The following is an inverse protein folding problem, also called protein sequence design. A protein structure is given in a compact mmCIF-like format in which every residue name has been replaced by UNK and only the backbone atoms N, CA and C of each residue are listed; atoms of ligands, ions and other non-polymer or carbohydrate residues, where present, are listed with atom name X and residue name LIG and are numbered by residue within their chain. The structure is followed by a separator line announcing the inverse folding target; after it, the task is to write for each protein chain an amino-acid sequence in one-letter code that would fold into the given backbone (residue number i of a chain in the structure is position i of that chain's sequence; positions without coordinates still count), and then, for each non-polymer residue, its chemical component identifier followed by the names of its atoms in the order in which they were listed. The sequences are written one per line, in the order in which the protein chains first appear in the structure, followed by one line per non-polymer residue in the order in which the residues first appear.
data_IF_606702170185
#
_entry.id   IF_606702170185
#
_cell.length_a   1.000
_cell.length_b   1.000
_cell.length_c   1.000
_cell.angle_alpha   90.00
_cell.angle_beta   90.00
_cell.angle_gamma   90.00
#
_symmetry.space_group_name_H-M   'P 1'
#
loop_
_entity.id
_entity.type
_entity.pdbx_description
1 polymer ?
#
# COMPACT_ATOMS: atom_id res chain seq x y z
N UNK A 1 37.16 -27.01 72.41
CA UNK A 1 35.91 -26.79 72.23
C UNK A 1 36.07 -26.07 70.48
N UNK A 2 35.73 -26.35 69.77
CA UNK A 2 35.96 -25.94 68.46
C UNK A 2 34.51 -25.18 67.97
N UNK A 3 34.92 -23.66 67.63
CA UNK A 3 33.57 -22.72 66.81
C UNK A 3 33.14 -22.93 65.82
N UNK A 4 32.27 -23.20 65.49
CA UNK A 4 31.19 -23.35 65.29
C UNK A 4 30.31 -22.07 64.19
N UNK A 5 31.27 -20.75 64.21
CA UNK A 5 30.51 -19.71 63.79
C UNK A 5 31.04 -19.22 62.47
N UNK A 6 31.76 -19.75 61.45
CA UNK A 6 32.43 -19.15 60.47
C UNK A 6 31.90 -19.28 59.04
N UNK A 7 30.76 -19.90 58.85
CA UNK A 7 30.43 -20.55 57.54
C UNK A 7 29.27 -20.06 56.78
N UNK A 8 28.99 -19.09 57.23
CA UNK A 8 27.14 -18.69 56.68
C UNK A 8 26.75 -17.19 56.54
N UNK A 9 28.48 -16.49 56.01
CA UNK A 9 28.39 -15.13 55.50
C UNK A 9 28.89 -14.70 54.53
N UNK A 10 29.38 -15.30 54.08
CA UNK A 10 29.76 -15.81 52.54
C UNK A 10 28.23 -16.02 51.58
N UNK A 11 27.68 -16.63 51.93
CA UNK A 11 26.44 -17.29 51.01
C UNK A 11 25.40 -16.49 51.08
N UNK A 12 25.18 -15.28 52.04
CA UNK A 12 24.21 -14.54 52.03
C UNK A 12 24.79 -13.61 51.14
N UNK A 13 25.85 -12.81 50.52
CA UNK A 13 26.16 -12.03 50.14
C UNK A 13 26.47 -11.82 48.44
N UNK A 14 26.66 -13.54 48.30
CA UNK A 14 26.40 -13.75 46.90
C UNK A 14 24.79 -13.81 46.69
N UNK A 15 23.87 -14.39 47.14
CA UNK A 15 22.51 -14.29 47.07
C UNK A 15 22.09 -13.13 46.90
N UNK A 16 22.37 -12.11 47.21
CA UNK A 16 22.14 -10.99 46.99
C UNK A 16 22.98 -10.13 46.25
N UNK A 17 23.57 -10.26 45.76
CA UNK A 17 24.59 -10.03 44.24
C UNK A 17 23.51 -10.52 43.42
N UNK A 18 23.49 -11.73 43.17
CA UNK A 18 22.99 -12.30 42.27
C UNK A 18 21.40 -11.90 42.20
N UNK A 19 20.23 -11.05 42.89
CA UNK A 19 19.73 -10.63 43.14
C UNK A 19 19.27 -9.45 42.66
N UNK A 20 20.14 -8.71 42.63
CA UNK A 20 20.41 -6.95 42.42
C UNK A 20 20.67 -7.39 40.96
N UNK A 21 21.47 -8.39 40.36
CA UNK A 21 21.91 -7.95 38.67
C UNK A 21 21.02 -8.45 38.29
N UNK A 22 20.28 -9.74 38.53
CA UNK A 22 19.12 -10.22 38.00
C UNK A 22 17.73 -8.94 38.12
N UNK A 23 17.42 -7.96 38.81
CA UNK A 23 16.71 -6.39 38.70
C UNK A 23 17.06 -5.92 37.73
N UNK A 24 18.21 -5.27 37.80
CA UNK A 24 19.13 -4.25 36.66
C UNK A 24 19.18 -5.06 35.05
N UNK A 25 18.97 -6.21 35.53
CA UNK A 25 19.05 -6.72 33.63
C UNK A 25 17.82 -6.82 33.73
N UNK A 26 16.39 -7.19 33.70
CA UNK A 26 15.27 -6.54 33.79
C UNK A 26 14.73 -5.65 33.72
N UNK A 27 15.14 -4.49 34.42
CA UNK A 27 14.71 -3.00 34.44
C UNK A 27 15.56 -2.20 32.65
N UNK A 28 16.75 -3.05 32.51
CA UNK A 28 17.29 -2.84 31.49
C UNK A 28 16.80 -3.13 30.07
N UNK A 29 15.99 -4.21 30.03
CA UNK A 29 14.95 -4.97 29.10
C UNK A 29 13.81 -4.06 29.38
N UNK A 30 13.33 -3.73 29.97
CA UNK A 30 11.95 -3.15 29.95
C UNK A 30 12.47 -1.55 29.58
N UNK A 31 13.44 -0.84 29.79
CA UNK A 31 13.50 0.82 28.90
C UNK A 31 14.08 0.25 27.57
N UNK A 32 14.79 -0.68 26.79
CA UNK A 32 14.76 -1.07 25.50
C UNK A 32 13.47 -1.15 24.70
N UNK A 33 12.49 -1.42 25.35
CA UNK A 33 11.06 -1.86 23.96
C UNK A 33 10.28 -0.48 24.37
N UNK A 34 10.92 0.66 24.29
CA UNK A 34 10.05 1.81 24.17
C UNK A 34 10.63 3.31 23.50
N UNK A 35 11.09 2.62 22.32
CA UNK A 35 11.35 3.59 21.04
C UNK A 35 10.86 3.18 19.98
N UNK A 36 9.82 2.63 19.44
CA UNK A 36 9.03 2.25 18.16
C UNK A 36 8.30 4.05 18.06
N UNK A 37 9.35 4.64 18.04
CA UNK A 37 8.97 6.06 17.03
C UNK A 37 8.16 5.61 16.23
N UNK A 38 6.66 5.90 16.16
CA UNK A 38 5.53 5.64 15.63
C UNK A 38 5.58 6.90 14.55
N UNK A 39 6.43 7.19 14.05
CA UNK A 39 6.57 8.09 12.94
C UNK A 39 6.28 7.38 11.65
N UNK A 40 5.31 7.46 11.44
CA UNK A 40 4.00 6.80 10.03
C UNK A 40 5.29 7.51 8.80
N UNK A 41 5.86 6.48 8.08
CA UNK A 41 6.74 7.13 6.94
C UNK A 41 6.04 7.57 6.47
N UNK A 42 6.52 9.25 5.78
CA UNK A 42 5.93 10.34 5.33
C UNK A 42 5.69 9.99 3.80
N UNK A 43 4.62 9.97 3.43
CA UNK A 43 3.81 9.29 2.09
C UNK A 43 4.28 11.15 1.16
N UNK A 44 4.72 10.57 -0.12
CA UNK A 44 4.28 11.57 -0.96
C UNK A 44 3.20 12.34 -1.37
N UNK A 45 2.21 13.44 -1.68
CA UNK A 45 0.84 13.82 -1.53
C UNK A 45 0.20 13.07 -2.37
N UNK A 46 1.41 13.02 -4.07
CA UNK A 46 0.43 12.43 -5.41
C UNK A 46 1.25 12.23 -6.35
N UNK A 47 0.61 11.00 -6.98
CA UNK A 47 1.38 10.17 -8.16
C UNK A 47 0.65 9.91 -8.79
N UNK A 48 0.96 9.89 -10.28
CA UNK A 48 0.02 9.38 -11.58
C UNK A 48 0.79 8.28 -12.19
N UNK A 49 0.05 7.45 -12.83
CA UNK A 49 0.49 5.67 -13.04
C UNK A 49 -0.16 5.04 -13.58
N UNK A 50 -0.88 5.80 -14.84
CA UNK A 50 -1.51 4.92 -15.93
C UNK A 50 -0.56 3.69 -16.55
N UNK A 51 0.67 3.73 -16.40
CA UNK A 51 0.63 2.67 -17.42
C UNK A 51 1.25 1.40 -15.86
N UNK A 52 0.99 1.26 -14.91
CA UNK A 52 1.34 0.58 -13.53
C UNK A 52 -0.10 -0.33 -13.55
N UNK A 53 0.56 -2.06 -13.33
CA UNK A 53 -0.41 -2.77 -12.90
C UNK A 53 -0.08 -3.23 -11.35
N UNK A 54 -1.14 -4.12 -11.44
CA UNK A 54 -0.70 -4.84 -9.70
C UNK A 54 0.62 -4.77 -8.79
N UNK A 55 1.62 -5.04 -9.60
CA UNK A 55 3.03 -5.44 -9.07
C UNK A 55 3.43 -4.11 -8.50
N UNK A 56 3.21 -2.94 -8.91
CA UNK A 56 3.53 -1.75 -8.66
C UNK A 56 2.46 -1.21 -6.91
N UNK A 57 1.90 -2.24 -6.47
CA UNK A 57 0.71 -1.82 -4.98
C UNK A 57 1.77 -1.46 -4.25
N UNK A 58 3.49 -2.00 -4.11
CA UNK A 58 3.65 -2.00 -2.73
C UNK A 58 4.34 -0.66 -2.93
N UNK A 59 5.00 -0.10 -4.23
CA UNK A 59 5.58 1.09 -4.38
C UNK A 59 3.96 2.26 -3.91
N UNK A 60 2.81 2.16 -4.45
CA UNK A 60 1.44 3.08 -4.68
C UNK A 60 1.44 3.54 -3.03
N UNK A 61 1.95 2.81 -2.05
CA UNK A 61 1.02 2.94 -0.62
C UNK A 61 2.19 3.64 -0.15
N UNK A 62 3.16 4.47 -0.81
CA UNK A 62 3.99 5.20 -0.36
C UNK A 62 3.13 6.85 -0.83
N UNK A 63 2.47 6.66 -1.34
CA UNK A 63 1.27 7.85 -1.81
C UNK A 63 0.16 8.29 -0.63
N UNK A 64 -0.31 9.65 -0.94
CA UNK A 64 -1.83 9.25 -0.06
C UNK A 64 -2.73 9.20 -0.89
N UNK A 65 -2.24 9.90 -2.31
CA UNK A 65 -3.25 10.03 -3.06
C UNK A 65 -2.72 9.70 -4.55
N UNK A 66 -3.33 8.69 -5.58
CA UNK A 66 -3.04 7.97 -6.75
C UNK A 66 -3.93 7.89 -7.60
N UNK A 67 -3.36 8.62 -9.05
CA UNK A 67 -4.18 8.10 -10.29
C UNK A 67 -3.20 6.88 -10.95
N UNK A 68 -4.17 5.46 -11.48
CA UNK A 68 -3.99 5.28 -11.95
C UNK A 68 -5.22 4.50 -13.27
N UNK A 69 -4.96 3.50 -14.06
CA UNK A 69 -5.96 2.56 -14.55
C UNK A 69 -6.36 1.39 -13.92
N UNK A 70 -7.52 1.67 -13.29
CA UNK A 70 -8.03 0.65 -11.99
C UNK A 70 -8.48 -0.71 -13.10
N UNK A 71 -8.50 -0.40 -14.14
CA UNK A 71 -8.50 -1.95 -15.07
C UNK A 71 -7.17 -3.00 -15.06
N UNK A 72 -6.02 -2.36 -14.85
CA UNK A 72 -4.91 -3.07 -14.50
C UNK A 72 -5.00 -3.59 -13.11
N UNK A 73 -5.86 -3.76 -11.91
CA UNK A 73 -5.63 -3.65 -10.64
C UNK A 73 -7.19 -4.50 -10.19
N UNK A 74 -7.16 -5.58 -9.38
CA UNK A 74 -8.24 -6.43 -8.75
C UNK A 74 -8.39 -5.53 -7.86
N UNK A 75 -9.76 -5.45 -7.15
CA UNK A 75 -10.66 -5.11 -6.07
C UNK A 75 -10.15 -5.45 -5.05
N UNK A 76 -9.24 -6.57 -4.60
CA UNK A 76 -8.50 -6.88 -3.36
C UNK A 76 -7.53 -5.48 -3.54
N UNK A 77 -6.77 -5.29 -4.63
CA UNK A 77 -5.26 -4.33 -4.61
C UNK A 77 -5.95 -2.76 -4.38
N UNK A 78 -7.02 -2.80 -5.07
CA UNK A 78 -7.57 -1.33 -4.39
C UNK A 78 -8.09 -1.31 -2.70
N UNK A 79 -8.12 -2.41 -2.24
CA UNK A 79 -8.43 -2.66 -0.47
C UNK A 79 -7.26 -2.27 -0.18
N UNK A 80 -6.54 -2.90 -0.70
CA UNK A 80 -5.04 -2.70 -0.12
C UNK A 80 -4.44 -1.50 0.20
N UNK A 81 -4.66 -0.81 -0.92
CA UNK A 81 -4.12 0.23 -1.06
C UNK A 81 -4.74 1.47 -0.16
N UNK A 82 -6.27 1.36 0.06
CA UNK A 82 -7.30 2.02 0.79
C UNK A 82 -7.16 1.41 2.56
N UNK A 83 -6.43 0.29 2.69
CA UNK A 83 -6.18 -0.15 4.19
C UNK A 83 -4.89 0.82 4.26
N UNK A 84 -4.06 1.24 3.49
CA UNK A 84 -2.85 1.59 4.36
C UNK A 84 -2.77 3.41 3.70
N UNK A 85 -3.95 3.73 3.64
CA UNK A 85 -4.79 5.52 3.98
C UNK A 85 -4.29 5.85 2.48
N UNK A 86 -3.95 5.03 1.33
CA UNK A 86 -3.92 5.70 -0.11
C UNK A 86 -5.30 6.00 -0.49
N UNK A 87 -5.42 7.49 -1.18
CA UNK A 87 -6.81 7.61 -1.79
C UNK A 87 -6.33 6.88 -3.69
N UNK A 88 -7.04 6.67 -3.98
CA UNK A 88 -7.04 5.98 -5.68
C UNK A 88 -8.32 6.12 -6.25
N UNK A 89 -7.77 7.26 -7.58
CA UNK A 89 -8.50 7.86 -8.40
C UNK A 89 -8.14 6.54 -9.62
N UNK A 90 -9.25 6.75 -10.39
CA UNK A 90 -9.02 6.04 -12.43
C UNK A 90 -9.08 6.97 -13.47
N UNK A 91 -8.44 6.81 -14.14
CA UNK A 91 -8.11 7.09 -15.09
C UNK A 91 -9.14 6.47 -16.05
N UNK A 92 -9.82 7.12 -16.89
CA UNK A 92 -11.06 6.61 -17.57
C UNK A 92 -10.75 7.51 -18.84
N UNK A 93 -10.86 6.82 -20.01
CA UNK A 93 -10.52 6.86 -21.41
C UNK A 93 -12.07 7.51 -22.20
N UNK A 94 -12.77 8.31 -21.81
CA UNK A 94 -14.52 8.48 -22.69
C UNK A 94 -14.42 8.55 -23.95
N UNK A 95 -13.43 9.68 -24.67
CA UNK A 95 -13.14 10.15 -25.86
C UNK A 95 -12.65 9.45 -26.99
N UNK A 96 -12.17 8.56 -26.52
CA UNK A 96 -11.74 6.89 -27.56
C UNK A 96 -11.26 6.10 -26.87
N UNK A 97 -12.06 4.99 -28.24
CA UNK A 97 -11.44 3.42 -28.21
C UNK A 97 -10.24 3.05 -28.19
N UNK A 98 -9.86 2.13 -27.48
CA UNK A 98 -8.05 1.86 -27.72
C UNK A 98 -7.96 0.26 -27.95
N UNK A 99 -7.68 -0.28 -28.84
CA UNK A 99 -7.19 -1.56 -29.09
C UNK A 99 -7.17 -2.66 -28.39
N UNK A 100 -6.18 -2.41 -27.04
CA UNK A 100 -5.82 -3.40 -26.58
C UNK A 100 -6.44 -3.61 -25.27
N UNK A 101 -7.91 -2.88 -25.41
CA UNK A 101 -9.01 -3.03 -24.23
C UNK A 101 -9.86 -4.12 -24.43
N UNK A 102 -10.18 -4.99 -23.35
CA UNK A 102 -11.13 -6.26 -23.59
C UNK A 102 -11.97 -5.67 -24.16
N UNK A 103 -12.76 -4.89 -24.26
CA UNK A 103 -13.83 -4.23 -25.15
C UNK A 103 -13.54 -3.50 -26.08
N UNK A 104 -13.06 -3.63 -27.24
CA UNK A 104 -12.30 -2.74 -28.35
C UNK A 104 -13.31 -3.07 -28.94
N UNK A 105 -13.36 -4.44 -29.48
CA UNK A 105 -14.13 -5.56 -30.27
C UNK A 105 -15.66 -5.22 -30.80
N UNK A 106 -16.25 -4.65 -28.73
CA UNK A 106 -17.52 -4.69 -29.23
C UNK A 106 -17.90 -3.36 -29.87
N UNK A 107 -16.93 -2.17 -29.64
CA UNK A 107 -17.37 -1.03 -30.00
C UNK A 107 -16.56 -0.13 -30.77
N UNK A 108 -15.77 -0.93 -31.41
CA UNK A 108 -14.96 -0.11 -32.44
C UNK A 108 -15.69 0.33 -33.48
N UNK A 109 -16.98 -0.21 -33.89
CA UNK A 109 -17.67 0.26 -34.70
C UNK A 109 -18.25 1.48 -34.43
N UNK A 110 -18.40 2.03 -33.09
CA UNK A 110 -18.28 3.57 -33.28
C UNK A 110 -17.73 4.60 -33.43
N UNK A 111 -16.69 4.05 -33.54
CA UNK A 111 -15.04 4.74 -34.19
C UNK A 111 -15.53 5.74 -35.27
N UNK A 112 -14.87 7.50 -34.84
CA UNK A 112 -15.76 8.33 -36.21
C UNK A 112 -14.10 9.24 -36.32
N UNK A 113 -13.06 8.43 -36.29
CA UNK A 113 -11.79 8.77 -37.12
C UNK A 113 -10.32 8.20 -36.29
N UNK A 114 -9.19 7.97 -36.88
CA UNK A 114 -8.15 8.25 -36.28
C UNK A 114 -7.95 8.66 -34.92
N UNK A 115 -6.73 8.46 -34.12
CA UNK A 115 -6.37 9.69 -32.80
C UNK A 115 -5.18 9.74 -33.52
N UNK A 116 -4.54 10.78 -33.97
CA UNK A 116 -3.05 11.33 -34.31
C UNK A 116 -2.41 10.92 -33.79
N UNK A 117 -1.28 10.58 -33.62
CA UNK A 117 -0.42 10.19 -32.34
C UNK A 117 -0.59 9.09 -31.94
N UNK A 118 -1.47 8.38 -31.90
CA UNK A 118 -1.63 7.34 -30.66
C UNK A 118 -2.67 6.20 -31.73
N UNK A 119 -1.44 5.73 -32.76
CA UNK A 119 -2.02 4.09 -33.56
C UNK A 119 -3.23 3.32 -33.22
N UNK A 120 -3.07 3.33 -31.35
CA UNK A 120 -3.56 2.32 -31.03
C UNK A 120 -5.26 2.60 -30.37
N UNK A 121 -5.27 3.89 -30.35
CA UNK A 121 -6.54 4.80 -30.24
C UNK A 121 -7.61 5.17 -31.48
N UNK A 122 -8.75 5.33 -31.94
CA UNK A 122 -10.03 5.74 -32.12
C UNK A 122 -10.80 6.82 -31.59
N UNK A 123 -10.80 8.04 -32.18
CA UNK A 123 -11.76 9.08 -31.69
C UNK A 123 -13.58 7.98 -31.53
N UNK A 124 -13.84 8.17 -30.87
CA UNK A 124 -15.38 7.34 -30.59
C UNK A 124 -16.89 8.77 -30.37
N UNK A 125 -17.67 8.06 -31.03
CA UNK A 125 -18.69 9.24 -30.80
C UNK A 125 -19.58 8.76 -29.43
N UNK A 126 -18.77 10.05 -28.72
CA UNK A 126 -19.30 9.99 -27.48
C UNK A 126 -21.00 10.42 -27.09
N UNK A 127 -21.74 11.06 -28.19
CA UNK A 127 -23.04 11.45 -28.45
C UNK A 127 -23.58 9.78 -28.21
N UNK A 128 -23.25 8.75 -28.55
CA UNK A 128 -23.94 7.32 -29.02
C UNK A 128 -23.79 6.80 -27.50
N UNK A 129 -25.66 6.79 -27.86
CA UNK A 129 -26.33 6.05 -26.68
C UNK A 129 -25.56 4.93 -25.59
N UNK A 130 -25.14 3.75 -27.07
CA UNK A 130 -24.49 2.64 -26.53
C UNK A 130 -23.03 2.73 -26.10
N UNK A 131 -22.22 3.89 -26.37
CA UNK A 131 -21.12 4.40 -25.64
C UNK A 131 -21.29 5.10 -24.25
N UNK A 132 -22.26 5.76 -24.50
CA UNK A 132 -22.52 6.70 -22.83
C UNK A 132 -23.26 5.52 -21.86
N UNK A 133 -23.93 4.46 -22.47
CA UNK A 133 -24.50 3.27 -21.75
C UNK A 133 -23.12 2.75 -21.16
N UNK A 134 -22.34 2.13 -22.24
CA UNK A 134 -21.10 1.35 -21.86
C UNK A 134 -20.19 2.32 -20.53
N UNK A 135 -19.96 3.64 -20.82
CA UNK A 135 -19.08 4.31 -19.61
C UNK A 135 -19.81 4.54 -18.52
N UNK A 136 -21.50 4.48 -18.60
CA UNK A 136 -21.70 4.13 -17.06
C UNK A 136 -21.85 2.66 -16.65
N UNK A 137 -21.29 1.98 -17.12
CA UNK A 137 -21.37 0.51 -16.68
C UNK A 137 -20.09 0.49 -16.06
N UNK A 138 -18.93 0.84 -16.84
CA UNK A 138 -17.59 1.02 -16.36
C UNK A 138 -17.55 1.44 -15.67
N UNK A 139 -17.85 2.51 -14.58
CA UNK A 139 -17.57 3.91 -13.41
C UNK A 139 -18.25 3.21 -12.54
N UNK A 140 -19.27 1.49 -12.09
CA UNK A 140 -19.82 0.91 -11.29
C UNK A 140 -19.08 0.41 -10.33
#
# INVERSE_FOLDING_TARGET
MKCKSCKNRGKRNACLFLGILSLVTVVLCLSASCNADGRKAQKYVYGVFLNADRTAVPKLKNYETVLIDAQYFSKKDIRKLHADGTKVYSYLNIGSVENFRPYYKTYEHLAIGDYENWEEEKWVDVASPDWQQFIGELVQ
#
